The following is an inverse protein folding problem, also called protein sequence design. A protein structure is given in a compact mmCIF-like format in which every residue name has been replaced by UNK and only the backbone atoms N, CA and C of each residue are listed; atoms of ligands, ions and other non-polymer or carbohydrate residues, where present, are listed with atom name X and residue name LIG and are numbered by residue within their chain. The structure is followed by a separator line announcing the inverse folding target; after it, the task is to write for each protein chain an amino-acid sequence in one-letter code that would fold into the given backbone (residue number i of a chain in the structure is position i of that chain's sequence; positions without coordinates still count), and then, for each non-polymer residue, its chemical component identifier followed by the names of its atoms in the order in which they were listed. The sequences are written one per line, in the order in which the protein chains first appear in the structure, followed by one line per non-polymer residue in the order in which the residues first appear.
data_IF_717912357683
#
_entry.id   IF_717912357683
#
_cell.length_a   1.000
_cell.length_b   1.000
_cell.length_c   1.000
_cell.angle_alpha   90.00
_cell.angle_beta   90.00
_cell.angle_gamma   90.00
#
_symmetry.space_group_name_H-M   'P 1'
#
loop_
_entity.id
_entity.type
_entity.pdbx_description
1 polymer ?
#
# COMPACT_ATOMS: atom_id res chain seq x y z
N UNK A 1 -18.55 -6.16 0.30
CA UNK A 1 -17.68 -5.34 -0.23
C UNK A 1 -17.29 -5.34 -1.83
N UNK A 2 -17.46 -4.18 -2.33
CA UNK A 2 -17.07 -4.32 -3.62
C UNK A 2 -15.53 -4.11 -3.75
N UNK A 3 -14.86 -5.05 -3.75
CA UNK A 3 -13.33 -5.13 -3.74
C UNK A 3 -13.24 -5.23 -5.99
N UNK A 4 -12.24 -4.68 -5.78
CA UNK A 4 -12.03 -4.42 -7.69
C UNK A 4 -10.52 -5.63 -7.28
N UNK A 5 -10.51 -6.94 -8.28
CA UNK A 5 -9.46 -7.26 -8.58
C UNK A 5 -8.67 -7.57 -9.80
N UNK A 6 -7.28 -7.27 -10.00
CA UNK A 6 -6.94 -6.57 -11.37
C UNK A 6 -5.56 -7.45 -11.25
N UNK A 7 -5.40 -8.43 -12.67
CA UNK A 7 -4.10 -9.14 -13.03
C UNK A 7 -3.29 -8.66 -13.06
N UNK A 8 -1.85 -8.58 -12.54
CA UNK A 8 -0.52 -8.26 -12.29
C UNK A 8 -0.03 -8.60 -13.47
N UNK A 9 0.43 -8.39 -14.31
CA UNK A 9 0.91 -8.68 -15.52
C UNK A 9 2.92 -8.88 -15.36
N UNK A 10 3.26 -9.46 -16.12
CA UNK A 10 4.69 -9.37 -15.83
C UNK A 10 5.76 -7.88 -16.09
N UNK A 11 5.32 -7.55 -17.22
CA UNK A 11 5.35 -6.15 -17.46
C UNK A 11 5.41 -5.13 -16.17
N UNK A 12 4.46 -4.82 -15.07
CA UNK A 12 4.25 -4.27 -13.93
C UNK A 12 5.24 -4.85 -12.82
N UNK A 13 5.22 -6.10 -12.48
CA UNK A 13 5.92 -6.86 -11.80
C UNK A 13 7.47 -5.93 -12.10
N UNK A 14 8.11 -5.96 -13.28
CA UNK A 14 9.78 -5.57 -13.59
C UNK A 14 10.18 -4.03 -13.43
N UNK A 15 8.52 -3.10 -13.94
CA UNK A 15 8.53 -2.34 -13.72
C UNK A 15 8.83 -1.38 -11.93
N UNK A 16 7.92 -2.18 -11.31
CA UNK A 16 8.12 -2.15 -9.95
C UNK A 16 8.97 -2.66 -9.16
N UNK A 17 9.68 -3.62 -9.52
CA UNK A 17 11.34 -4.23 -9.58
C UNK A 17 11.81 -3.15 -9.62
N UNK A 18 12.53 -2.88 -10.94
CA UNK A 18 13.00 -1.67 -11.01
C UNK A 18 13.13 -0.44 -10.08
N UNK A 19 11.82 0.05 -9.83
CA UNK A 19 11.75 1.08 -9.20
C UNK A 19 12.15 0.94 -7.52
N UNK A 20 12.04 -0.30 -6.96
CA UNK A 20 12.27 -0.80 -5.83
C UNK A 20 14.15 -0.96 -5.83
N UNK A 21 14.71 -1.49 -6.73
CA UNK A 21 16.17 -1.30 -6.99
C UNK A 21 16.84 0.36 -6.70
N UNK A 22 15.90 0.72 -7.72
CA UNK A 22 16.43 2.40 -7.21
C UNK A 22 16.12 3.18 -6.08
N UNK A 23 14.93 2.58 -5.20
CA UNK A 23 14.51 3.22 -4.53
C UNK A 23 14.90 2.31 -3.07
N UNK A 24 15.94 1.18 -3.24
CA UNK A 24 16.48 0.75 -1.63
C UNK A 24 17.88 1.42 -1.49
N UNK A 25 18.71 2.55 -2.79
CA UNK A 25 19.80 3.28 -1.99
C UNK A 25 19.52 4.21 -1.44
N UNK A 26 18.39 4.67 -1.09
CA UNK A 26 18.29 6.23 -1.07
C UNK A 26 17.59 5.45 0.49
N UNK A 27 17.11 4.40 1.05
CA UNK A 27 16.32 3.81 1.80
C UNK A 27 17.55 3.80 2.55
N UNK A 28 17.89 4.59 3.79
CA UNK A 28 18.41 4.55 5.13
C UNK A 28 17.93 3.17 5.66
N UNK A 29 18.61 3.22 6.86
CA UNK A 29 18.52 2.01 7.95
C UNK A 29 17.54 1.86 8.60
N UNK A 30 16.59 1.75 7.99
CA UNK A 30 15.25 1.32 9.67
C UNK A 30 15.82 0.25 9.67
N UNK A 31 16.55 0.31 10.80
CA UNK A 31 17.45 -0.81 11.75
C UNK A 31 16.21 -1.94 12.18
N UNK A 32 15.88 -3.19 11.91
CA UNK A 32 15.19 -3.94 12.22
C UNK A 32 14.05 -4.30 11.15
N UNK A 33 14.42 -4.45 10.01
CA UNK A 33 13.08 -4.58 8.60
C UNK A 33 14.13 -5.45 8.09
N UNK A 34 15.05 -6.54 8.32
CA UNK A 34 15.42 -7.61 7.92
C UNK A 34 16.71 -7.23 6.87
N UNK A 35 16.78 -8.39 6.41
CA UNK A 35 17.82 -8.50 5.12
C UNK A 35 18.02 -7.24 3.85
N UNK A 36 18.50 -6.70 3.57
CA UNK A 36 18.33 -6.03 2.00
C UNK A 36 17.17 -6.48 1.23
N UNK A 37 17.57 -7.68 1.19
CA UNK A 37 16.43 -8.67 0.20
C UNK A 37 15.30 -8.52 0.47
N UNK A 38 15.04 -8.94 2.06
CA UNK A 38 13.57 -8.60 2.36
C UNK A 38 13.02 -7.38 2.51
N UNK A 39 14.22 -6.04 1.96
CA UNK A 39 13.66 -5.03 1.99
C UNK A 39 13.43 -4.67 0.49
N UNK A 40 14.35 -5.05 -0.23
CA UNK A 40 13.54 -4.88 -1.70
C UNK A 40 12.39 -5.41 -2.23
N UNK A 41 12.17 -6.36 -1.32
CA UNK A 41 10.63 -7.13 -1.97
C UNK A 41 10.07 -6.44 -1.14
N UNK A 42 10.10 -5.48 0.28
CA UNK A 42 8.74 -4.81 0.70
C UNK A 42 8.95 -3.35 -0.09
N UNK A 43 9.60 -3.15 -0.45
CA UNK A 43 9.41 -1.97 -1.54
C UNK A 43 8.78 -2.41 -2.50
N UNK A 44 9.25 -3.90 -3.36
CA UNK A 44 8.93 -4.28 -4.66
C UNK A 44 6.83 -4.54 -4.17
N UNK A 45 6.47 -4.58 -3.50
CA UNK A 45 5.42 -5.02 -3.00
C UNK A 45 4.42 -3.89 -3.18
N UNK A 46 4.85 -2.93 -1.94
CA UNK A 46 4.55 -0.97 -2.08
C UNK A 46 4.49 -0.66 -3.55
N UNK A 47 5.39 -1.14 -4.45
CA UNK A 47 5.17 -0.41 -6.00
C UNK A 47 4.79 -1.23 -6.97
N UNK A 48 4.10 -2.21 -6.99
CA UNK A 48 3.12 -3.41 -7.25
C UNK A 48 1.80 -1.98 -6.64
N UNK A 49 1.45 -2.09 -5.46
CA UNK A 49 0.71 -1.46 -5.20
C UNK A 49 0.49 -0.06 -5.52
N UNK A 50 0.71 0.67 -5.53
CA UNK A 50 0.88 2.02 -6.49
C UNK A 50 0.58 1.59 -8.00
N UNK A 51 0.92 1.26 -8.80
CA UNK A 51 1.02 0.55 -10.22
C UNK A 51 -0.35 0.28 -10.69
N UNK A 52 -1.16 -1.13 -9.81
CA UNK A 52 -2.56 -1.12 -9.46
C UNK A 52 -3.21 -0.19 -8.90
N UNK A 53 -3.33 0.47 -8.42
CA UNK A 53 -3.76 2.11 -8.19
C UNK A 53 -4.17 2.90 -9.29
N UNK A 54 -3.04 3.36 -9.65
CA UNK A 54 -2.67 3.85 -11.18
C UNK A 54 -3.74 3.49 -12.00
N UNK A 55 -3.66 2.04 -12.27
CA UNK A 55 -4.23 1.25 -13.47
C UNK A 55 -5.58 1.36 -13.16
N UNK A 56 -6.00 1.65 -11.96
CA UNK A 56 -7.61 1.47 -11.82
C UNK A 56 -7.72 2.86 -12.17
N UNK A 57 -6.59 3.48 -11.68
CA UNK A 57 -7.75 5.27 -11.88
C UNK A 57 -7.57 5.53 -13.64
N UNK A 58 -6.60 5.46 -14.19
CA UNK A 58 -6.81 5.20 -15.78
C UNK A 58 -8.07 4.48 -16.06
N UNK A 59 -8.08 3.21 -16.01
CA UNK A 59 -8.79 2.35 -16.57
C UNK A 59 -10.66 3.58 -16.05
N UNK A 60 -10.62 4.10 -15.08
CA UNK A 60 -11.82 4.92 -14.82
C UNK A 60 -12.23 6.37 -15.27
N UNK A 61 -10.48 6.57 -16.04
CA UNK A 61 -10.79 7.96 -16.51
C UNK A 61 -10.39 8.88 -15.69
N UNK A 62 -9.78 8.77 -14.18
CA UNK A 62 -9.56 9.84 -13.39
C UNK A 62 -8.36 10.34 -13.36
N UNK A 63 -7.79 11.71 -13.81
CA UNK A 63 -7.14 12.30 -13.28
C UNK A 63 -6.63 12.95 -12.60
N UNK A 64 -5.50 12.17 -12.51
CA UNK A 64 -4.21 12.35 -11.00
C UNK A 64 -3.08 12.31 -11.61
N UNK A 65 -1.88 13.18 -10.46
CA UNK A 65 -1.09 12.88 -10.43
C UNK A 65 -0.15 11.76 -9.46
N UNK A 66 0.67 11.32 -10.63
CA UNK A 66 0.97 9.99 -9.64
C UNK A 66 2.87 10.28 -9.98
N UNK A 67 3.96 10.00 -9.18
CA UNK A 67 5.63 9.93 -9.96
C UNK A 67 6.11 9.14 -8.25
N UNK A 68 6.85 7.84 -9.17
CA UNK A 68 7.62 7.60 -8.06
C UNK A 68 9.08 8.05 -8.20
N UNK A 69 8.87 9.06 -7.11
CA UNK A 69 10.35 9.74 -6.49
C UNK A 69 11.21 8.62 -6.00
N UNK A 70 12.42 8.80 -6.81
CA UNK A 70 13.90 8.22 -6.25
C UNK A 70 14.35 9.20 -5.58
N UNK A 71 14.80 8.91 -4.38
CA UNK A 71 15.61 9.49 -3.34
C UNK A 71 15.14 10.49 -2.68
N UNK A 72 13.46 10.95 -2.54
CA UNK A 72 13.30 12.01 -1.46
C UNK A 72 12.30 11.30 -0.69
N UNK A 73 11.79 11.48 0.39
CA UNK A 73 10.43 10.95 1.14
C UNK A 73 9.38 11.70 0.12
N UNK A 74 8.73 10.86 -0.73
CA UNK A 74 7.35 10.91 -1.98
C UNK A 74 6.53 12.16 -0.26
N UNK A 75 6.31 13.47 -1.51
CA UNK A 75 5.53 14.20 -0.61
C UNK A 75 3.89 13.46 -0.24
N UNK A 76 3.61 12.49 -1.65
CA UNK A 76 2.41 11.91 -1.58
C UNK A 76 2.31 10.92 -2.71
N UNK A 77 1.69 9.70 -2.59
CA UNK A 77 1.66 8.28 -3.35
C UNK A 77 0.34 8.88 -4.73
N UNK A 78 -0.45 10.01 -4.55
CA UNK A 78 -1.21 10.38 -5.42
C UNK A 78 -2.01 11.61 -4.81
N UNK A 79 -2.17 12.09 -5.83
CA UNK A 79 -2.94 13.36 -5.81
C UNK A 79 -3.81 13.72 -6.86
N UNK A 80 -5.73 13.43 -6.40
CA UNK A 80 -6.20 12.95 -7.16
C UNK A 80 -7.78 14.44 -7.04
N UNK A 81 -7.99 15.79 -7.84
CA UNK A 81 -8.59 16.51 -7.90
C UNK A 81 -7.99 17.28 -6.30
N UNK A 82 -6.80 17.63 -5.90
CA UNK A 82 -6.17 18.39 -5.27
C UNK A 82 -6.18 17.80 -4.18
N UNK A 83 -6.94 16.18 -4.13
CA UNK A 83 -6.83 15.59 -2.70
C UNK A 83 -5.47 14.26 -2.27
N UNK A 84 -5.06 14.07 -1.42
CA UNK A 84 -3.92 13.74 -1.47
C UNK A 84 -4.68 12.06 -0.70
N UNK A 85 -3.83 10.95 -1.94
CA UNK A 85 -4.18 9.82 -1.38
C UNK A 85 -2.18 8.85 -1.08
N UNK A 86 -2.85 8.30 0.20
CA UNK A 86 -1.93 7.05 0.30
C UNK A 86 -2.37 6.20 0.18
N UNK A 87 -1.48 5.09 -0.58
CA UNK A 87 -1.60 3.72 -0.83
C UNK A 87 -0.50 2.65 0.03
N UNK A 88 -1.96 1.93 1.05
CA UNK A 88 -0.61 1.40 1.67
C UNK A 88 -1.21 -0.76 0.96
N UNK A 89 0.21 -1.02 0.83
CA UNK A 89 -0.04 -2.46 0.24
C UNK A 89 1.00 -3.53 0.82
N UNK A 90 0.19 -4.99 1.29
CA UNK A 90 0.32 -5.79 1.90
C UNK A 90 0.39 -7.22 1.05
N UNK A 91 1.12 -8.23 1.22
CA UNK A 91 1.47 -9.19 0.47
C UNK A 91 0.57 -10.24 1.30
N UNK A 92 -0.05 -11.09 0.87
CA UNK A 92 -0.90 -12.25 1.28
C UNK A 92 -0.15 -13.81 0.61
N UNK A 93 -0.45 -14.69 1.36
CA UNK A 93 -0.20 -16.03 1.05
C UNK A 93 -1.60 -16.95 0.44
N UNK A 94 -1.30 -17.67 -0.99
CA UNK A 94 -2.56 -17.55 -1.49
C UNK A 94 -3.47 -18.99 -0.74
N UNK A 95 -2.67 -19.85 0.04
CA UNK A 95 -3.69 -20.59 0.78
C UNK A 95 -4.20 -20.22 2.19
N UNK A 96 -4.25 -18.46 2.48
CA UNK A 96 -5.06 -18.07 3.34
C UNK A 96 -5.97 -16.92 3.15
N UNK A 97 -5.46 -16.37 2.12
CA UNK A 97 -6.33 -15.57 1.32
C UNK A 97 -5.95 -14.09 1.87
N UNK A 98 -6.63 -13.05 1.86
CA UNK A 98 -6.48 -11.50 2.67
C UNK A 98 -7.23 -11.43 3.30
N UNK A 99 -8.63 -11.59 3.53
CA UNK A 99 -9.27 -11.44 4.20
C UNK A 99 -9.60 -10.96 5.61
N UNK A 100 -8.61 -11.86 6.16
CA UNK A 100 -8.31 -12.08 7.80
C UNK A 100 -7.09 -10.57 8.13
N UNK A 101 -6.50 -10.16 6.95
CA UNK A 101 -5.49 -8.90 7.45
C UNK A 101 -6.32 -7.97 7.67
N UNK A 102 -5.50 -6.92 8.05
CA UNK A 102 -5.91 -5.74 8.00
C UNK A 102 -5.35 -4.48 7.66
N UNK A 103 -5.73 -3.48 7.03
CA UNK A 103 -5.13 -1.69 6.77
C UNK A 103 -4.49 -1.72 8.21
N UNK A 104 -3.26 -1.85 7.94
CA UNK A 104 -2.23 -1.56 8.98
C UNK A 104 -1.59 0.21 9.19
N UNK A 105 -1.12 0.40 9.84
CA UNK A 105 -0.40 1.82 10.22
C UNK A 105 0.42 1.73 11.07
N UNK A 106 1.97 2.47 11.14
CA UNK A 106 2.58 2.07 12.25
C UNK A 106 2.18 3.37 13.05
N UNK A 107 1.95 4.30 14.00
CA UNK A 107 2.19 5.83 14.76
C UNK A 107 2.86 7.04 13.95
N UNK A 108 3.88 6.05 13.65
CA UNK A 108 4.96 7.23 13.06
C UNK A 108 4.41 7.88 11.89
N UNK A 109 4.23 6.64 10.81
CA UNK A 109 3.40 7.28 10.04
C UNK A 109 2.46 7.43 9.47
N UNK A 110 1.26 7.02 10.65
CA UNK A 110 0.20 8.38 10.56
C UNK A 110 0.48 9.97 11.09
N UNK A 111 0.99 9.78 12.07
CA UNK A 111 1.50 11.35 12.12
C UNK A 111 2.21 12.18 11.35
N UNK A 112 2.94 11.18 10.47
CA UNK A 112 3.86 11.59 9.16
C UNK A 112 2.75 11.96 8.01
N UNK A 113 1.54 11.63 8.09
CA UNK A 113 0.99 11.64 7.05
C UNK A 113 -0.41 12.93 7.36
N UNK A 114 -0.97 13.00 8.57
CA UNK A 114 -1.09 14.06 9.03
C UNK A 114 -0.54 15.46 8.89
N UNK A 115 0.81 15.20 8.71
CA UNK A 115 1.77 16.58 8.83
C UNK A 115 1.47 17.13 6.73
N UNK A 116 1.68 15.72 6.13
CA UNK A 116 1.35 15.79 5.01
C UNK A 116 0.21 15.82 4.11
N UNK A 117 -1.13 16.27 5.08
CA UNK A 117 -2.72 16.22 4.84
C UNK A 117 -3.11 15.39 3.71
N UNK A 118 -2.57 14.45 4.40
CA UNK A 118 -3.56 12.89 3.88
C UNK A 118 -4.83 12.76 4.03
N UNK A 119 -5.56 12.99 3.21
CA UNK A 119 -7.10 12.71 3.37
C UNK A 119 -7.54 11.48 2.56
N UNK A 120 -6.98 10.38 2.06
CA UNK A 120 -7.68 8.96 1.66
C UNK A 120 -6.34 8.36 2.46
N UNK A 121 -6.75 7.22 2.53
CA UNK A 121 -5.63 5.49 2.44
C UNK A 121 -6.58 4.92 2.00
N UNK A 122 -5.45 3.98 0.79
CA UNK A 122 -5.96 2.83 -0.32
C UNK A 122 -5.64 1.71 0.11
N UNK A 123 -6.04 0.72 0.55
CA UNK A 123 -5.66 -0.27 0.84
C UNK A 123 -5.59 -1.68 -0.78
N UNK A 124 -4.71 -2.04 -0.25
CA UNK A 124 -4.33 -2.96 -1.36
C UNK A 124 -3.82 -4.22 -1.10
N UNK A 125 -3.91 -5.49 -1.30
CA UNK A 125 -3.56 -6.73 -1.18
C UNK A 125 -3.24 -7.39 -2.94
N UNK A 126 -1.74 -7.95 -2.44
CA UNK A 126 -1.21 -8.63 -3.39
C UNK A 126 -0.83 -10.08 -3.03
N UNK A 127 -1.05 -11.34 -4.18
CA UNK A 127 -0.82 -12.48 -3.56
C UNK A 127 0.54 -13.02 -3.89
N UNK A 128 1.17 -14.27 -3.36
CA UNK A 128 2.31 -14.60 -3.79
C UNK A 128 3.42 -14.19 -2.72
N UNK A 129 2.96 -13.29 -1.68
CA UNK A 129 3.98 -13.11 -0.39
C UNK A 129 4.25 -14.15 0.67
N UNK A 130 5.69 -14.88 0.80
CA UNK A 130 5.69 -15.45 1.94
C UNK A 130 5.74 -15.00 2.99
N UNK A 131 5.34 -15.08 4.15
CA UNK A 131 5.04 -13.84 5.30
C UNK A 131 7.06 -14.94 6.52
N UNK A 132 6.54 -16.09 5.99
CA UNK A 132 8.08 -16.60 7.22
C UNK A 132 9.65 -15.70 6.24
N UNK A 133 9.56 -15.93 4.86
CA UNK A 133 10.69 -15.42 4.20
C UNK A 133 10.62 -14.10 4.14
N UNK A 134 9.52 -13.25 4.38
CA UNK A 134 9.33 -11.89 3.96
C UNK A 134 9.77 -11.78 2.22
N UNK A 135 9.68 -12.40 1.34
CA UNK A 135 9.54 -12.67 0.23
C UNK A 135 8.43 -12.48 -0.86
N UNK A 136 8.49 -12.14 -1.89
CA UNK A 136 7.30 -12.46 -2.71
C UNK A 136 7.58 -12.95 -4.17
N UNK A 137 6.85 -14.50 -3.74
CA UNK A 137 6.75 -15.33 -4.99
C UNK A 137 6.48 -14.70 -6.49
N UNK A 138 7.67 -14.27 -7.42
CA UNK A 138 7.62 -13.47 -8.54
C UNK A 138 6.55 -14.71 -9.20
N UNK A 139 6.49 -15.85 -9.23
CA UNK A 139 5.95 -16.76 -10.07
C UNK A 139 4.44 -16.94 -9.56
N UNK A 140 4.14 -16.58 -8.40
CA UNK A 140 2.55 -16.91 -7.52
C UNK A 140 1.97 -14.94 -7.86
N UNK A 141 3.07 -14.50 -8.07
CA UNK A 141 2.36 -12.58 -7.88
C UNK A 141 1.38 -12.37 -9.09
N UNK A 142 0.38 -12.71 -9.49
CA UNK A 142 -0.52 -12.90 -10.47
C UNK A 142 -1.49 -11.89 -10.14
N UNK A 143 -1.92 -11.61 -9.12
CA UNK A 143 -3.74 -11.28 -8.55
C UNK A 143 -3.33 -9.94 -7.64
N UNK A 144 -3.72 -8.72 -7.91
CA UNK A 144 -4.18 -7.60 -7.03
C UNK A 144 -5.43 -7.39 -6.42
N UNK A 145 -5.66 -6.88 -5.00
CA UNK A 145 -7.01 -6.76 -4.42
C UNK A 145 -7.04 -5.20 -4.12
N UNK A 146 -7.55 -4.47 -4.51
CA UNK A 146 -8.28 -2.86 -4.32
C UNK A 146 -9.26 -3.48 -3.29
N UNK A 147 -8.97 -3.61 -1.90
CA UNK A 147 -9.97 -3.76 -0.88
C UNK A 147 -10.57 -2.47 -0.72
N UNK A 148 -10.70 -1.42 -0.71
CA UNK A 148 -11.57 -0.13 -0.04
C UNK A 148 -9.98 0.53 0.16
N UNK A 149 -11.02 2.07 1.22
CA UNK A 149 -10.21 3.32 1.05
C UNK A 149 -11.15 3.36 2.44
N UNK A 150 -10.37 4.07 3.20
CA UNK A 150 -10.84 5.18 4.83
C UNK A 150 -10.08 6.64 4.29
N UNK A 151 -10.96 7.60 4.79
CA UNK A 151 -10.28 8.84 5.28
C UNK A 151 -9.63 8.44 6.41
N UNK A 152 -8.43 9.38 5.56
CA UNK A 152 -7.38 9.03 6.82
C UNK A 152 -7.57 9.53 7.79
N UNK A 153 -8.10 10.62 8.11
CA UNK A 153 -8.17 11.22 9.53
C UNK A 153 -9.15 10.06 10.55
N UNK A 154 -9.75 9.01 10.06
CA UNK A 154 -10.61 7.91 10.91
C UNK A 154 -9.67 6.61 11.14
N UNK A 155 -8.57 6.95 10.80
CA UNK A 155 -7.35 5.58 11.01
C UNK A 155 -7.84 5.78 13.05
N UNK A 156 -7.42 7.24 13.18
CA UNK A 156 -7.36 6.99 14.70
C UNK A 156 -8.41 6.38 15.73
N UNK A 157 -9.34 5.91 14.90
CA UNK A 157 -10.24 5.36 15.58
C UNK A 157 -10.26 4.16 15.98
N UNK A 158 -8.94 3.29 15.28
CA UNK A 158 -8.98 1.99 15.24
C UNK A 158 -7.38 1.69 15.76
N UNK A 159 -7.06 2.65 17.07
CA UNK A 159 -6.14 2.42 17.75
C UNK A 159 -5.99 1.12 18.50
N UNK A 160 -4.54 -0.08 18.07
CA UNK A 160 -4.78 -1.09 18.70
C UNK A 160 -4.31 -1.14 20.15
N UNK A 161 -5.08 -1.24 20.83
CA UNK A 161 -4.63 -1.30 22.45
C UNK A 161 -3.09 -2.34 23.11
N UNK A 162 -3.23 -2.58 22.35
CA UNK A 162 -1.78 -3.87 22.43
C UNK A 162 -0.18 -2.89 21.82
N UNK A 163 0.04 -2.92 23.10
CA UNK A 163 1.40 -1.75 22.55
C UNK A 163 1.98 -2.98 21.76
N UNK A 164 3.06 -2.55 20.86
CA UNK A 164 4.21 -3.43 20.51
C UNK A 164 5.73 -2.44 20.74
N UNK A 165 6.66 -3.17 20.79
CA UNK A 165 7.74 -2.58 21.06
C UNK A 165 8.27 -1.43 20.73
N UNK A 166 7.65 -1.20 19.50
CA UNK A 166 7.76 0.21 18.32
C UNK A 166 6.72 0.84 18.35
N UNK A 167 5.88 1.21 18.98
CA UNK A 167 4.67 2.19 19.31
C UNK A 167 3.56 1.55 18.88
N UNK A 168 2.37 2.78 19.38
CA UNK A 168 1.57 2.55 18.77
C UNK A 168 1.24 2.27 17.79
N UNK A 169 -0.09 1.08 17.06
CA UNK A 169 -0.43 0.80 15.44
C UNK A 169 -2.04 0.97 15.47
N UNK A 170 -2.53 1.77 14.63
CA UNK A 170 -3.75 1.05 13.84
C UNK A 170 -4.09 0.13 13.26
N UNK A 171 -5.19 -0.49 13.17
CA UNK A 171 -5.08 -1.63 12.56
C UNK A 171 -6.71 -1.76 11.93
N UNK A 172 -7.06 -0.84 10.97
CA UNK A 172 -8.56 -0.71 10.59
C UNK A 172 -8.53 -2.66 9.92
N UNK A 173 -10.18 -3.16 10.28
CA UNK A 173 -10.57 -4.12 9.64
C UNK A 173 -11.42 -3.80 8.46
N UNK A 174 -11.08 -4.91 7.62
CA UNK A 174 -11.73 -4.83 6.05
C UNK A 174 -13.30 -4.25 5.78
N UNK A 175 -13.64 -4.41 7.01
CA UNK A 175 -14.96 -4.88 7.10
C UNK A 175 -15.75 -2.88 7.29
N UNK A 176 -14.63 -2.32 7.53
CA UNK A 176 -14.95 -0.59 7.97
C UNK A 176 -14.13 0.32 6.87
N UNK A 177 -13.69 -0.30 5.44
CA UNK A 177 -13.62 -0.10 4.69
C UNK A 177 -14.40 0.56 3.47
N UNK A 178 -14.90 1.85 3.10
CA UNK A 178 -15.76 1.98 1.91
C UNK A 178 -15.41 1.33 0.84
N UNK A 179 -16.15 1.48 -0.23
CA UNK A 179 -16.17 0.91 -1.60
C UNK A 179 -15.14 1.90 -2.06
N UNK A 180 -14.49 1.65 -3.19
CA UNK A 180 -13.44 2.48 -4.45
C UNK A 180 -14.17 3.64 -4.95
N UNK A 181 -15.26 2.82 -5.28
CA UNK A 181 -15.86 3.00 -5.89
C UNK A 181 -16.64 4.58 -5.65
N UNK A 182 -16.82 4.78 -4.46
CA UNK A 182 -17.88 5.98 -3.18
C UNK A 182 -16.27 6.88 -3.27
N UNK A 183 -14.84 6.34 -3.35
CA UNK A 183 -14.29 7.48 -3.58
C UNK A 183 -14.50 8.33 -5.01
N UNK A 184 -14.33 7.73 -5.80
CA UNK A 184 -14.38 8.50 -7.58
C UNK A 184 -15.55 9.46 -7.45
N UNK A 185 -16.53 8.80 -6.76
CA UNK A 185 -17.85 10.01 -6.60
C UNK A 185 -17.87 10.89 -5.84
N UNK A 186 -16.66 10.70 -4.68
CA UNK A 186 -16.70 11.77 -3.82
C UNK A 186 -15.07 13.04 -4.30
N UNK A 187 -14.52 12.58 -5.70
CA UNK A 187 -13.39 13.23 -6.53
C UNK A 187 -14.02 14.06 -7.56
#
# INVERSE_FOLDING_TARGET
MNEIHIPISDDLKNEAYEHAQKRIKFEYDRAGYGSREQRIHMIWIGSIGQLLFKKNLEENKINFEFEFQAGKYDAYDFRVNNKIIDVKTSGFEDSKGYKYLNLFYAEDQFAAGLRKNYEYCVQIFINGYNRIDRLLDRTKCNEGVIAGYIEFHKIKEFKNPLKRFWGDDYKVPLINLEPISKLYKNM
#
